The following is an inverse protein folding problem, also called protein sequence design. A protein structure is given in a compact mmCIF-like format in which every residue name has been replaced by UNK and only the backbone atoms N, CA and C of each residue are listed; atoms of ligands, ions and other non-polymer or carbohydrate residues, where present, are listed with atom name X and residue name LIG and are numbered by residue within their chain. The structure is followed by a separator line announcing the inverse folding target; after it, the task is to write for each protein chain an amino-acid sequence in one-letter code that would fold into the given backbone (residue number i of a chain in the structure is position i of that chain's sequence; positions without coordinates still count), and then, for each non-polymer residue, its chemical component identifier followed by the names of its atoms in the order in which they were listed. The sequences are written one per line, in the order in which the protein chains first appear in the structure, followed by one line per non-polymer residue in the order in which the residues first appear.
data_IF_214683290644
#
_entry.id   IF_214683290644
#
_cell.length_a   1.000
_cell.length_b   1.000
_cell.length_c   1.000
_cell.angle_alpha   90.00
_cell.angle_beta   90.00
_cell.angle_gamma   90.00
#
_symmetry.space_group_name_H-M   'P 1'
#
loop_
_entity.id
_entity.type
_entity.pdbx_description
1 polymer ?
#
# COMPACT_ATOMS: atom_id res chain seq x y z
N UNK A 1 -63.85 -29.28 -15.06
CA UNK A 1 -62.32 -29.80 -14.68
C UNK A 1 -60.87 -28.99 -15.54
N UNK A 2 -61.44 -29.51 -17.29
CA UNK A 2 -60.01 -28.74 -18.22
C UNK A 2 -60.25 -27.52 -17.71
N UNK A 3 -61.05 -26.38 -18.12
CA UNK A 3 -60.76 -25.15 -18.15
C UNK A 3 -59.99 -24.55 -16.70
N UNK A 4 -60.15 -25.11 -15.39
CA UNK A 4 -59.56 -24.86 -14.40
C UNK A 4 -58.20 -24.86 -14.71
N UNK A 5 -57.57 -26.15 -15.11
CA UNK A 5 -56.33 -26.32 -15.26
C UNK A 5 -55.49 -25.54 -16.39
N UNK A 6 -56.15 -25.10 -17.38
CA UNK A 6 -55.83 -24.47 -18.88
C UNK A 6 -55.67 -22.85 -17.87
N UNK A 7 -56.11 -22.29 -16.82
CA UNK A 7 -56.16 -21.15 -16.10
C UNK A 7 -55.48 -21.51 -14.85
N UNK A 8 -55.20 -22.32 -14.15
CA UNK A 8 -53.92 -22.62 -13.68
C UNK A 8 -52.40 -22.88 -14.00
N UNK A 9 -52.27 -23.16 -15.02
CA UNK A 9 -51.52 -23.22 -16.15
C UNK A 9 -50.58 -21.79 -16.76
N UNK A 10 -51.98 -21.18 -17.11
CA UNK A 10 -51.60 -19.70 -17.74
C UNK A 10 -51.31 -18.69 -16.43
N UNK A 11 -51.42 -19.01 -15.34
CA UNK A 11 -50.87 -18.39 -14.07
C UNK A 11 -49.59 -18.45 -13.59
N UNK A 12 -49.29 -20.13 -13.58
CA UNK A 12 -47.55 -20.68 -13.24
C UNK A 12 -46.84 -19.77 -14.40
N UNK A 13 -47.66 -19.54 -16.03
CA UNK A 13 -46.17 -19.06 -16.87
C UNK A 13 -46.02 -17.21 -16.38
N UNK A 14 -47.30 -16.72 -15.70
CA UNK A 14 -46.84 -15.54 -15.37
C UNK A 14 -45.75 -15.15 -14.56
N UNK A 15 -45.32 -15.84 -13.62
CA UNK A 15 -44.57 -15.89 -12.46
C UNK A 15 -43.08 -16.51 -12.84
N UNK A 16 -43.27 -16.60 -14.47
CA UNK A 16 -42.10 -17.44 -15.39
C UNK A 16 -40.75 -16.09 -15.54
N UNK A 17 -41.52 -14.80 -15.48
CA UNK A 17 -40.49 -13.51 -16.03
C UNK A 17 -39.82 -12.47 -14.57
N UNK A 18 -39.65 -13.19 -13.17
CA UNK A 18 -39.37 -12.76 -12.42
C UNK A 18 -37.57 -12.71 -12.55
N UNK A 19 -36.80 -12.28 -13.80
CA UNK A 19 -35.71 -12.36 -13.68
C UNK A 19 -35.20 -11.00 -12.81
N UNK A 20 -34.49 -11.54 -11.56
CA UNK A 20 -33.94 -10.92 -10.66
C UNK A 20 -32.57 -10.17 -10.77
N UNK A 21 -32.39 -9.13 -12.01
CA UNK A 21 -31.29 -8.45 -12.26
C UNK A 21 -30.41 -8.07 -10.84
N UNK A 22 -30.66 -8.10 -9.64
CA UNK A 22 -30.32 -6.94 -9.09
C UNK A 22 -28.90 -7.95 -8.24
N UNK A 23 -28.95 -8.56 -8.70
CA UNK A 23 -27.66 -9.66 -8.04
C UNK A 23 -26.26 -9.59 -8.26
N UNK A 24 -26.21 -8.94 -9.67
CA UNK A 24 -24.72 -7.89 -10.32
C UNK A 24 -24.66 -6.73 -9.47
N UNK A 25 -24.48 -6.63 -7.99
CA UNK A 25 -24.13 -5.35 -7.44
C UNK A 25 -22.33 -5.24 -7.71
N UNK A 26 -21.68 -4.33 -8.85
CA UNK A 26 -20.47 -4.25 -8.74
C UNK A 26 -20.02 -4.09 -7.26
N UNK A 27 -18.43 -5.08 -7.47
CA UNK A 27 -18.17 -5.13 -6.36
C UNK A 27 -17.68 -3.68 -5.70
N UNK A 28 -17.80 -3.88 -4.24
CA UNK A 28 -17.34 -2.58 -3.32
C UNK A 28 -16.11 -1.53 -4.14
N UNK A 29 -16.48 -0.68 -4.12
CA UNK A 29 -15.53 0.39 -4.77
C UNK A 29 -13.73 0.29 -4.29
N UNK A 30 -12.92 -0.39 -5.33
CA UNK A 30 -11.83 -0.50 -5.29
C UNK A 30 -11.19 0.44 -6.01
N UNK A 31 -9.94 1.17 -5.85
CA UNK A 31 -8.85 1.56 -6.60
C UNK A 31 -8.27 0.49 -7.28
N UNK A 32 -8.16 -0.63 -7.15
CA UNK A 32 -7.28 -1.85 -8.13
C UNK A 32 -8.25 -1.82 -9.37
N UNK A 33 -9.59 -2.04 -8.85
CA UNK A 33 -10.48 -2.58 -10.19
C UNK A 33 -9.93 -1.46 -11.66
N UNK A 34 -10.24 -2.27 -12.29
CA UNK A 34 -10.29 -1.87 -14.37
C UNK A 34 -11.40 -0.50 -14.39
N UNK A 35 -12.34 -0.52 -13.39
CA UNK A 35 -13.04 0.75 -13.36
C UNK A 35 -12.64 2.33 -12.69
N UNK A 36 -11.29 2.10 -12.32
CA UNK A 36 -10.81 3.17 -12.11
C UNK A 36 -9.94 3.86 -13.10
N UNK A 37 -8.90 3.04 -13.87
CA UNK A 37 -7.90 3.21 -14.43
C UNK A 37 -8.33 3.88 -16.29
N UNK A 38 -8.88 4.76 -16.17
CA UNK A 38 -9.64 4.82 -17.41
C UNK A 38 -8.92 6.13 -18.44
N UNK A 39 -8.65 7.41 -17.42
CA UNK A 39 -8.44 8.26 -18.11
C UNK A 39 -6.84 8.81 -17.26
N UNK A 40 -6.06 9.95 -18.08
CA UNK A 40 -5.12 10.48 -17.26
C UNK A 40 -4.96 10.84 -15.85
N UNK A 41 -6.25 11.49 -15.85
CA UNK A 41 -6.48 12.89 -14.58
C UNK A 41 -6.64 11.78 -13.21
N UNK A 42 -7.03 10.51 -13.54
CA UNK A 42 -6.85 9.46 -12.26
C UNK A 42 -5.36 8.96 -12.14
N UNK A 43 -4.71 8.67 -13.63
CA UNK A 43 -2.97 8.47 -13.08
C UNK A 43 -2.60 9.24 -11.77
N UNK A 44 -2.99 10.86 -12.34
CA UNK A 44 -2.20 11.82 -11.73
C UNK A 44 -2.87 11.79 -10.32
N UNK A 45 -3.94 11.66 -9.91
CA UNK A 45 -4.79 11.78 -9.07
C UNK A 45 -4.35 10.58 -7.96
N UNK A 46 -3.96 9.49 -8.77
CA UNK A 46 -3.81 8.53 -7.37
C UNK A 46 -1.94 8.70 -7.69
N UNK A 47 -1.14 9.08 -8.58
CA UNK A 47 0.02 9.42 -7.98
C UNK A 47 0.13 10.76 -7.02
N UNK A 48 -0.92 11.57 -6.92
CA UNK A 48 -1.02 12.60 -5.71
C UNK A 48 -1.18 11.91 -4.58
N UNK A 49 -2.57 10.93 -4.43
CA UNK A 49 -1.99 10.07 -3.56
C UNK A 49 -1.52 9.31 -2.75
N UNK A 50 -0.51 8.88 -3.80
CA UNK A 50 1.20 8.55 -3.21
C UNK A 50 2.03 8.91 -2.41
N UNK A 51 1.97 10.26 -3.10
CA UNK A 51 2.73 11.00 -2.49
C UNK A 51 2.11 11.62 -1.29
N UNK A 52 1.02 11.55 -0.80
CA UNK A 52 0.01 11.83 0.40
C UNK A 52 0.26 10.94 1.67
N UNK A 53 0.43 9.58 0.87
CA UNK A 53 0.65 8.78 2.30
C UNK A 53 2.28 8.69 2.46
N UNK A 54 3.05 8.87 1.41
CA UNK A 54 4.18 9.21 2.20
C UNK A 54 4.40 10.19 2.98
N UNK A 55 4.35 11.18 2.51
CA UNK A 55 3.79 12.50 3.83
C UNK A 55 3.28 11.77 5.09
N UNK A 56 2.54 11.11 4.89
CA UNK A 56 2.21 10.48 6.70
C UNK A 56 2.86 9.33 7.30
N UNK A 57 4.61 9.21 6.14
CA UNK A 57 5.20 8.90 7.13
C UNK A 57 6.64 10.05 7.77
N UNK A 58 6.76 10.71 7.52
CA UNK A 58 7.62 12.13 7.63
C UNK A 58 7.73 12.00 8.96
N UNK A 59 6.99 11.74 10.24
CA UNK A 59 7.45 11.69 11.60
C UNK A 59 7.83 10.45 11.89
N UNK A 60 7.80 8.78 11.17
CA UNK A 60 8.52 8.28 11.03
C UNK A 60 10.00 8.16 10.65
N UNK A 61 10.21 9.06 9.15
CA UNK A 61 10.94 9.26 8.33
C UNK A 61 12.41 10.02 9.83
N UNK A 62 11.10 11.30 10.56
CA UNK A 62 12.11 11.78 11.22
C UNK A 62 12.74 10.58 12.57
N UNK A 63 11.88 9.81 13.55
CA UNK A 63 12.80 9.12 14.62
C UNK A 63 13.33 7.99 13.78
N UNK A 64 13.20 7.72 12.38
CA UNK A 64 14.37 6.63 12.42
C UNK A 64 15.61 7.24 11.86
N UNK A 65 15.83 8.02 11.74
CA UNK A 65 17.25 9.38 10.93
C UNK A 65 17.91 9.85 12.48
N UNK A 66 17.13 10.63 13.81
CA UNK A 66 17.54 11.36 14.06
C UNK A 66 17.90 10.83 15.58
N UNK A 67 16.11 10.30 16.88
CA UNK A 67 16.63 10.36 17.96
C UNK A 67 17.36 9.79 18.78
N UNK A 68 17.50 8.52 17.74
CA UNK A 68 18.95 7.81 18.56
C UNK A 68 20.28 7.96 18.84
N UNK A 69 20.44 8.79 18.14
CA UNK A 69 21.95 9.85 18.03
C UNK A 69 22.18 10.66 19.28
N UNK A 70 22.99 11.55 19.49
CA UNK A 70 23.46 12.55 20.60
C UNK A 70 22.84 13.63 20.85
N UNK A 71 21.54 14.19 20.10
CA UNK A 71 20.60 15.19 20.53
C UNK A 71 20.06 15.03 21.58
N UNK A 72 19.19 14.33 22.01
CA UNK A 72 18.61 14.35 22.81
C UNK A 72 19.00 13.52 24.18
N UNK A 73 18.11 13.18 25.15
CA UNK A 73 18.04 12.56 26.16
C UNK A 73 18.37 13.30 27.39
N UNK A 74 18.14 15.18 27.69
CA UNK A 74 18.40 15.53 28.57
C UNK A 74 16.55 15.40 29.20
N UNK A 75 16.27 15.87 30.39
CA UNK A 75 14.80 16.11 30.97
C UNK A 75 13.93 17.19 30.18
N UNK A 76 12.88 17.37 29.81
CA UNK A 76 12.00 17.93 29.58
C UNK A 76 12.17 19.22 30.39
N UNK A 77 12.54 20.76 30.02
CA UNK A 77 12.37 21.65 30.96
C UNK A 77 11.42 21.79 31.51
N UNK A 78 10.04 21.91 31.12
CA UNK A 78 8.54 21.86 32.23
C UNK A 78 8.57 20.43 32.94
N UNK A 79 9.27 19.71 33.42
CA UNK A 79 9.07 18.09 34.03
C UNK A 79 8.15 17.68 33.28
N UNK A 80 7.77 17.53 31.92
CA UNK A 80 6.61 16.83 31.10
C UNK A 80 7.36 15.15 31.23
N UNK A 81 6.70 14.07 31.31
CA UNK A 81 7.18 12.82 31.17
C UNK A 81 7.68 12.68 29.69
N UNK A 82 8.49 11.73 29.83
CA UNK A 82 8.72 11.42 28.28
C UNK A 82 8.09 10.19 27.47
N UNK A 83 7.21 9.96 28.52
CA UNK A 83 5.98 8.67 27.75
C UNK A 83 6.51 7.34 27.14
N UNK A 84 7.69 7.21 27.38
CA UNK A 84 8.48 6.12 26.41
C UNK A 84 9.12 6.04 25.24
N UNK A 85 9.33 7.96 24.97
CA UNK A 85 10.20 8.39 23.84
C UNK A 85 11.71 8.40 24.31
N UNK A 86 11.94 8.74 25.82
CA UNK A 86 13.09 8.65 26.18
C UNK A 86 14.18 6.70 25.86
N UNK A 87 13.20 6.29 25.34
CA UNK A 87 13.92 4.94 24.79
C UNK A 87 14.72 5.25 23.58
N UNK A 88 14.43 5.98 22.27
CA UNK A 88 15.21 6.13 21.52
C UNK A 88 16.55 6.98 21.99
N UNK A 89 16.52 8.18 22.47
CA UNK A 89 18.00 8.76 23.04
C UNK A 89 18.57 7.42 23.98
N UNK A 90 18.48 7.10 24.82
CA UNK A 90 18.93 5.64 26.10
C UNK A 90 19.27 4.57 25.07
N UNK A 91 18.72 4.27 23.72
CA UNK A 91 19.09 3.21 23.01
C UNK A 91 18.17 2.01 23.99
N UNK A 92 17.15 1.88 24.48
CA UNK A 92 16.86 1.11 25.37
C UNK A 92 15.44 -0.04 25.00
N UNK A 93 14.87 0.28 23.64
CA UNK A 93 14.49 -0.24 22.54
C UNK A 93 14.50 -1.59 22.80
N UNK A 94 13.50 -2.69 22.69
CA UNK A 94 13.25 -4.14 22.91
C UNK A 94 11.74 -4.41 22.54
N UNK A 95 11.98 -5.89 22.58
CA UNK A 95 10.91 -6.56 21.74
C UNK A 95 9.46 -6.23 22.18
N UNK A 96 9.10 -5.89 23.50
CA UNK A 96 7.94 -5.38 24.14
C UNK A 96 8.16 -3.71 24.01
N UNK A 97 8.78 -3.13 23.73
CA UNK A 97 8.91 -1.43 22.91
C UNK A 97 9.65 -1.40 21.94
N UNK A 98 9.01 -1.78 20.85
CA UNK A 98 9.76 -1.20 19.96
C UNK A 98 10.19 0.18 19.07
N UNK A 99 8.98 0.72 19.82
CA UNK A 99 10.00 2.47 19.31
C UNK A 99 9.10 2.75 18.30
N UNK A 100 9.14 1.98 16.95
CA UNK A 100 8.21 1.91 15.48
C UNK A 100 7.95 0.59 15.40
N UNK A 101 6.67 -0.18 15.46
CA UNK A 101 5.69 -0.98 14.84
C UNK A 101 5.90 -1.04 13.60
N UNK A 102 5.72 -2.14 13.19
CA UNK A 102 4.69 -3.00 11.60
C UNK A 102 5.82 -2.08 10.46
N UNK A 103 7.25 -1.55 10.64
CA UNK A 103 8.47 -0.76 9.78
C UNK A 103 7.46 0.32 9.56
N UNK A 104 7.38 0.99 10.34
CA UNK A 104 6.77 2.21 10.15
C UNK A 104 5.52 2.28 9.15
N UNK A 105 4.71 0.98 8.87
CA UNK A 105 3.78 0.67 8.11
C UNK A 105 4.45 0.93 6.53
N UNK A 106 5.37 1.18 6.43
CA UNK A 106 5.94 1.22 5.17
C UNK A 106 5.22 0.47 4.20
N UNK A 107 5.37 -0.96 3.75
CA UNK A 107 4.32 -1.78 3.20
C UNK A 107 3.37 -1.64 2.55
N UNK A 108 2.56 -1.14 3.53
CA UNK A 108 0.98 -0.41 2.81
C UNK A 108 1.09 0.18 1.46
N UNK A 109 2.19 1.34 1.80
CA UNK A 109 2.60 2.32 0.69
C UNK A 109 3.75 1.75 -0.63
N UNK A 110 4.09 0.79 -0.07
CA UNK A 110 5.02 -0.18 -1.14
C UNK A 110 4.04 -0.75 -2.14
N UNK A 111 2.87 -1.05 -0.67
CA UNK A 111 1.46 -2.10 -2.06
C UNK A 111 1.18 -1.55 -3.16
N UNK A 112 0.74 0.40 -2.42
CA UNK A 112 0.02 1.03 -3.85
C UNK A 112 0.89 1.39 -4.83
N UNK A 113 2.35 1.76 -4.58
CA UNK A 113 3.40 1.90 -5.59
C UNK A 113 3.45 0.75 -6.52
N UNK A 114 3.76 -0.58 -6.16
CA UNK A 114 3.25 -1.92 -7.07
C UNK A 114 2.40 -1.55 -8.00
N UNK A 115 0.94 -1.57 -7.71
CA UNK A 115 -0.45 -0.80 -8.32
C UNK A 115 -0.07 0.13 -9.54
N UNK A 116 0.42 1.14 -8.87
CA UNK A 116 1.13 2.51 -9.99
C UNK A 116 1.82 1.43 -10.56
N UNK A 117 2.82 1.04 -10.40
CA UNK A 117 3.97 0.57 -11.47
C UNK A 117 3.33 -0.37 -12.37
N UNK A 118 2.04 -1.54 -11.99
CA UNK A 118 1.13 -1.96 -12.82
C UNK A 118 0.79 -1.57 -13.85
N UNK A 119 0.02 -0.95 -13.37
CA UNK A 119 -1.34 0.54 -14.16
C UNK A 119 -0.14 0.55 -14.99
N UNK A 120 0.82 1.61 -14.61
CA UNK A 120 1.27 2.38 -15.53
C UNK A 120 1.43 1.65 -16.37
N UNK A 121 2.55 0.02 -16.29
CA UNK A 121 3.23 -0.13 -17.20
C UNK A 121 2.37 -0.41 -18.31
N UNK A 122 0.64 -1.32 -17.92
CA UNK A 122 -0.11 -2.11 -18.91
C UNK A 122 -1.08 -0.66 -20.09
N UNK A 123 -0.72 0.40 -19.09
CA UNK A 123 -1.87 1.59 -20.36
C UNK A 123 -1.73 1.71 -21.65
N UNK A 124 -2.38 1.44 -22.10
CA UNK A 124 -2.35 2.51 -23.24
C UNK A 124 -3.02 3.45 -23.34
N UNK A 125 -3.50 4.50 -22.25
CA UNK A 125 -3.98 5.73 -22.57
C UNK A 125 -2.78 6.89 -22.19
N UNK A 126 -1.97 6.67 -21.26
CA UNK A 126 -0.92 7.68 -21.05
C UNK A 126 -0.24 7.96 -22.68
N UNK A 127 0.67 9.44 -22.71
CA UNK A 127 1.94 9.01 -23.73
C UNK A 127 2.95 8.30 -22.92
N UNK A 128 4.12 8.04 -23.90
CA UNK A 128 4.93 7.53 -23.50
C UNK A 128 6.08 8.39 -22.33
N UNK A 129 6.10 9.43 -22.53
CA UNK A 129 6.65 10.46 -21.80
C UNK A 129 6.31 10.72 -20.49
N UNK A 130 4.57 10.61 -20.48
CA UNK A 130 4.09 10.79 -19.03
C UNK A 130 4.09 9.31 -18.28
N UNK A 131 4.06 8.23 -18.98
CA UNK A 131 4.35 6.82 -18.75
C UNK A 131 5.72 6.62 -17.57
N UNK A 132 6.88 7.35 -18.24
CA UNK A 132 8.32 7.14 -18.54
C UNK A 132 8.10 8.00 -16.84
N UNK A 133 7.44 9.12 -16.64
CA UNK A 133 7.62 10.21 -15.80
C UNK A 133 6.61 9.58 -14.48
N UNK A 134 6.00 8.80 -14.69
CA UNK A 134 5.21 8.24 -13.11
C UNK A 134 5.80 6.85 -13.18
N UNK A 135 6.78 6.13 -13.96
CA UNK A 135 7.71 5.08 -13.75
C UNK A 135 8.22 5.84 -12.92
N UNK A 136 8.91 7.00 -13.33
CA UNK A 136 10.20 7.45 -12.21
C UNK A 136 9.91 7.69 -11.24
N UNK A 137 8.67 8.11 -10.54
CA UNK A 137 8.72 8.66 -9.50
C UNK A 137 7.99 7.66 -8.61
N UNK A 138 7.47 6.47 -8.89
CA UNK A 138 6.90 5.51 -8.49
C UNK A 138 7.81 4.46 -7.93
N UNK A 139 9.34 3.95 -8.80
CA UNK A 139 10.49 3.27 -8.57
C UNK A 139 11.32 4.23 -7.66
N UNK A 140 11.20 5.71 -7.89
CA UNK A 140 12.02 6.20 -6.98
C UNK A 140 11.43 6.45 -5.19
N UNK A 141 10.21 6.55 -5.33
CA UNK A 141 9.52 6.13 -3.97
C UNK A 141 9.78 4.75 -3.35
N UNK A 142 9.82 3.96 -4.43
CA UNK A 142 9.94 2.49 -4.17
C UNK A 142 11.45 2.66 -3.05
N UNK A 143 12.40 2.49 -4.29
CA UNK A 143 13.79 2.79 -3.35
C UNK A 143 13.95 3.28 -2.23
N UNK A 144 13.43 4.55 -1.79
CA UNK A 144 13.33 5.36 -0.53
C UNK A 144 12.70 4.59 0.51
N UNK A 145 11.43 4.04 -0.18
CA UNK A 145 10.70 3.33 1.01
C UNK A 145 12.04 2.19 1.41
N UNK A 146 12.34 1.56 0.62
CA UNK A 146 13.27 -0.29 0.64
C UNK A 146 14.90 0.17 1.49
N UNK A 147 15.03 1.84 1.23
CA UNK A 147 16.06 2.31 1.92
C UNK A 147 16.01 2.51 3.15
N UNK A 148 14.87 2.89 3.98
CA UNK A 148 15.13 3.09 5.07
C UNK A 148 14.46 1.86 5.70
N UNK A 149 13.77 1.05 5.05
CA UNK A 149 13.39 -0.85 5.69
C UNK A 149 15.02 -0.69 5.89
N UNK A 150 16.22 -0.83 5.01
CA UNK A 150 17.27 -1.79 4.84
C UNK A 150 17.95 -1.06 6.27
N UNK A 151 18.25 0.15 6.22
CA UNK A 151 19.11 1.03 7.20
C UNK A 151 18.53 0.78 9.14
N UNK A 152 17.32 0.51 8.46
CA UNK A 152 16.55 0.43 9.94
C UNK A 152 16.52 -1.25 10.68
N UNK A 153 16.29 -2.12 10.10
CA UNK A 153 15.98 -2.97 10.01
C UNK A 153 17.04 -4.31 9.37
N UNK A 154 17.67 -3.71 8.45
CA UNK A 154 18.48 -4.94 7.33
C UNK A 154 17.40 -6.17 6.50
N UNK A 155 17.61 -7.06 6.72
CA UNK A 155 16.83 -8.15 5.92
C UNK A 155 15.26 -7.95 6.53
N UNK A 156 14.61 -7.80 5.02
CA UNK A 156 13.57 -7.28 4.92
C UNK A 156 12.70 -8.20 3.76
N UNK A 157 11.19 -8.31 3.77
CA UNK A 157 10.75 -9.13 2.89
C UNK A 157 10.73 -8.21 1.23
N UNK A 158 10.75 -8.10 0.49
CA UNK A 158 10.73 -7.95 -0.78
C UNK A 158 9.39 -8.06 -1.71
N UNK A 159 8.22 -7.34 -1.35
CA UNK A 159 7.13 -7.03 -1.93
C UNK A 159 7.30 -6.51 -3.08
N UNK A 160 7.05 -7.12 -4.38
CA UNK A 160 7.44 -5.93 -5.91
C UNK A 160 6.14 -5.86 -6.42
N UNK A 161 5.16 -7.02 -6.16
CA UNK A 161 4.08 -7.02 -6.84
C UNK A 161 2.87 -6.57 -6.34
N UNK A 162 1.78 -5.85 -6.45
CA UNK A 162 0.68 -5.49 -6.05
C UNK A 162 -0.38 -7.22 -5.24
N UNK A 163 -0.94 -6.96 -4.54
CA UNK A 163 -1.66 -7.77 -3.81
C UNK A 163 -3.04 -7.17 -3.17
N UNK A 164 -4.05 -7.18 -3.76
CA UNK A 164 -5.67 -7.07 -3.51
C UNK A 164 -5.44 -6.57 -2.34
N UNK A 165 -6.01 -5.27 -1.84
CA UNK A 165 -6.47 -4.44 -0.71
C UNK A 165 -5.16 -3.39 -0.24
N UNK A 166 -5.57 -3.07 0.70
CA UNK A 166 -4.64 -1.52 1.34
C UNK A 166 -3.59 -2.32 1.80
N UNK A 167 -3.60 -3.13 2.85
CA UNK A 167 -2.33 -3.80 3.31
C UNK A 167 -1.90 -5.19 2.97
N UNK A 168 -0.74 -5.00 2.69
CA UNK A 168 0.00 -6.48 2.80
C UNK A 168 -0.26 -7.14 4.13
N UNK A 169 -0.84 -8.34 4.01
CA UNK A 169 -1.45 -9.49 5.09
C UNK A 169 0.29 -10.00 5.84
N UNK A 170 0.28 -9.18 6.65
CA UNK A 170 1.87 -9.73 7.21
C UNK A 170 1.60 -10.32 9.06
N UNK A 171 0.42 -10.79 8.80
CA UNK A 171 0.18 -12.12 9.35
C UNK A 171 0.02 -13.12 8.60
N UNK A 172 0.27 -13.25 7.24
CA UNK A 172 0.28 -14.85 6.71
C UNK A 172 1.74 -14.52 5.52
N UNK A 173 2.60 -13.87 6.37
CA UNK A 173 3.80 -13.62 5.63
C UNK A 173 4.16 -15.17 4.91
N UNK A 174 3.63 -15.67 3.70
CA UNK A 174 4.52 -16.79 3.11
C UNK A 174 5.88 -16.53 2.75
N UNK A 175 6.24 -15.19 2.85
CA UNK A 175 7.49 -14.75 1.93
C UNK A 175 8.75 -14.28 3.06
N UNK A 176 9.85 -15.23 3.22
CA UNK A 176 10.65 -15.05 3.74
C UNK A 176 11.49 -13.93 3.84
N UNK A 177 12.14 -13.12 4.81
CA UNK A 177 13.05 -12.19 4.16
C UNK A 177 14.04 -12.07 2.99
N UNK A 178 14.32 -11.16 2.62
CA UNK A 178 15.96 -11.41 1.74
C UNK A 178 16.96 -10.72 3.01
N UNK A 179 17.88 -11.20 2.34
CA UNK A 179 19.21 -10.74 2.94
C UNK A 179 19.43 -9.00 2.43
N UNK A 180 19.95 -8.38 3.64
CA UNK A 180 19.77 -7.10 2.87
C UNK A 180 20.84 -6.49 1.73
N UNK A 181 21.71 -7.53 1.21
CA UNK A 181 21.96 -7.66 -0.03
C UNK A 181 21.43 -7.68 -1.33
N UNK A 182 20.14 -8.64 -1.45
CA UNK A 182 19.01 -8.76 -1.96
C UNK A 182 18.27 -7.38 -2.24
N UNK A 183 17.90 -6.65 -0.76
CA UNK A 183 17.15 -5.40 -0.74
C UNK A 183 17.93 -4.74 -1.48
N UNK A 184 19.59 -4.20 -1.41
CA UNK A 184 20.09 -3.23 -1.92
C UNK A 184 20.15 -3.40 -3.44
N UNK A 185 20.59 -4.33 -4.05
CA UNK A 185 20.25 -5.13 -5.40
C UNK A 185 18.90 -4.59 -5.54
N UNK A 186 17.89 -4.55 -4.66
CA UNK A 186 16.66 -4.23 -5.45
C UNK A 186 16.76 -2.40 -4.95
N UNK A 187 16.59 -1.84 -4.45
CA UNK A 187 17.28 -0.63 -4.28
C UNK A 187 17.46 -0.05 -5.73
N UNK A 188 18.93 -0.11 -5.98
CA UNK A 188 19.81 0.07 -7.52
C UNK A 188 19.24 -0.23 -8.57
N UNK A 189 18.40 -1.57 -8.63
CA UNK A 189 16.94 -1.43 -9.49
C UNK A 189 16.13 -0.21 -9.84
N UNK A 190 15.51 -0.51 -8.99
CA UNK A 190 14.62 0.77 -8.78
C UNK A 190 14.58 2.24 -9.32
N UNK A 191 16.41 2.53 -8.76
CA UNK A 191 16.87 3.70 -9.17
C UNK A 191 17.34 3.92 -9.99
N UNK A 192 17.46 2.61 -11.15
CA UNK A 192 18.21 2.63 -12.68
C UNK A 192 16.87 2.47 -13.08
N UNK A 193 15.64 1.90 -13.00
CA UNK A 193 14.26 1.73 -13.52
C UNK A 193 13.83 3.44 -13.41
N UNK A 194 14.21 4.48 -12.48
CA UNK A 194 13.75 6.03 -12.50
C UNK A 194 14.33 6.83 -13.05
#
# INVERSE_FOLDING_TARGET
MKKIFTYLLAGLSLLSFSRCDSLDIEPTSSLAGTAYWKNPDQFTAFNTGLHALLREKSYNFFLLGEPRADIYGDNPIGGEASQGMERLPFNTINKENVGISNYGDMYKIINQINQMIAKTTETTILTEATQNYYLGEAYGMRAYLYFHLLRSWGDVVLYLDYTEGQNLDLSNITKGVSPATEVMEQINKDIQAS
#
